data_IF_220922275387
#
_entry.id   IF_220922275387
#
_cell.length_a   1.000
_cell.length_b   1.000
_cell.length_c   1.000
_cell.angle_alpha   90.00
_cell.angle_beta   90.00
_cell.angle_gamma   90.00
#
_symmetry.space_group_name_H-M   'P 1'
#
loop_
_entity.id
_entity.type
_entity.pdbx_description
1 polymer ?
#
# COMPACT_ATOMS: atom_id res chain seq x y z
N UNK A 1 -12.07 20.39 3.23
CA UNK A 1 -11.15 19.57 4.22
C UNK A 1 -11.00 18.33 3.30
N UNK A 2 -9.88 18.00 3.32
CA UNK A 2 -9.59 16.67 2.47
C UNK A 2 -9.98 15.54 3.10
N UNK A 3 -10.79 15.09 3.41
CA UNK A 3 -11.15 14.23 4.41
C UNK A 3 -11.10 12.29 4.08
N UNK A 4 -11.24 12.59 2.60
CA UNK A 4 -11.46 11.27 1.85
C UNK A 4 -10.08 10.89 1.40
N UNK A 5 -8.66 12.08 1.71
CA UNK A 5 -7.36 11.33 1.07
C UNK A 5 -6.89 10.74 1.89
N UNK A 6 -6.06 9.91 0.98
CA UNK A 6 -5.70 8.57 1.94
C UNK A 6 -5.68 6.90 1.38
N UNK A 7 -5.87 6.44 2.00
CA UNK A 7 -5.97 4.88 2.06
C UNK A 7 -6.55 3.84 2.57
N UNK A 8 -7.55 2.88 2.98
CA UNK A 8 -8.36 2.69 3.39
C UNK A 8 -7.58 1.70 4.24
N UNK A 9 -6.03 1.40 4.08
CA UNK A 9 -5.60 0.31 4.73
C UNK A 9 -5.53 0.32 6.43
N UNK A 10 -5.84 1.72 6.93
CA UNK A 10 -6.30 2.20 8.38
C UNK A 10 -7.31 0.91 9.20
N UNK A 11 -8.09 0.57 8.10
CA UNK A 11 -9.63 -0.50 8.42
C UNK A 11 -9.10 -1.56 8.24
N UNK A 12 -7.86 -1.77 8.40
CA UNK A 12 -7.10 -3.40 8.16
C UNK A 12 -6.14 -3.66 8.66
N UNK A 13 -5.90 -2.70 9.87
CA UNK A 13 -4.10 -2.69 10.30
C UNK A 13 -4.41 -3.92 11.47
N UNK A 14 -6.44 -4.04 12.16
CA UNK A 14 -6.90 -5.03 13.30
C UNK A 14 -6.96 -5.98 12.68
N UNK A 15 -6.93 -6.68 11.74
CA UNK A 15 -7.06 -8.06 11.32
C UNK A 15 -6.40 -8.91 11.17
N UNK A 16 -6.47 -10.20 11.37
CA UNK A 16 -5.46 -11.18 11.07
C UNK A 16 -4.86 -11.19 10.01
N UNK A 17 -3.47 -11.44 9.93
CA UNK A 17 -2.99 -11.65 8.70
C UNK A 17 -3.34 -13.04 8.00
N UNK A 18 -3.72 -12.75 6.80
CA UNK A 18 -4.23 -14.33 5.85
C UNK A 18 -4.42 -13.48 5.07
N UNK A 19 -4.43 -14.13 3.54
CA UNK A 19 -4.56 -14.30 2.42
C UNK A 19 -5.34 -13.03 1.97
N UNK A 20 -6.70 -13.27 2.48
CA UNK A 20 -7.85 -12.07 2.33
C UNK A 20 -7.50 -10.87 2.56
N UNK A 21 -6.75 -10.63 3.62
CA UNK A 21 -6.01 -9.41 4.25
C UNK A 21 -5.10 -8.47 3.04
N UNK A 22 -4.53 -9.37 3.01
CA UNK A 22 -3.23 -9.09 1.74
C UNK A 22 -3.92 -8.76 0.56
N UNK A 23 -4.86 -9.53 -0.41
CA UNK A 23 -5.69 -9.01 -1.16
C UNK A 23 -6.39 -7.69 -0.92
N UNK A 24 -7.14 -7.52 0.06
CA UNK A 24 -7.65 -6.12 0.88
C UNK A 24 -6.83 -4.97 0.39
N UNK A 25 -5.47 -5.42 1.27
CA UNK A 25 -4.59 -4.70 1.18
C UNK A 25 -4.19 -3.95 0.25
N UNK A 26 -3.46 -4.96 -1.21
CA UNK A 26 -3.74 -4.60 -2.54
C UNK A 26 -4.67 -4.18 -3.08
N UNK A 27 -6.03 -4.01 -2.80
CA UNK A 27 -7.14 -3.17 -3.28
C UNK A 27 -7.23 -1.73 -2.68
N UNK A 28 -6.42 -1.61 -1.59
CA UNK A 28 -7.25 -0.46 -0.78
C UNK A 28 -5.77 0.53 -1.44
N UNK A 29 -4.52 0.12 -1.65
CA UNK A 29 -3.45 0.71 -2.07
C UNK A 29 -3.58 0.85 -3.08
N UNK A 30 -4.16 -0.04 -4.48
CA UNK A 30 -4.36 0.39 -5.79
C UNK A 30 -5.34 1.35 -5.66
N UNK A 31 -6.64 1.27 -5.13
CA UNK A 31 -7.64 2.05 -5.27
C UNK A 31 -7.18 4.24 -4.92
N UNK A 32 -6.33 3.26 -3.94
CA UNK A 32 -5.76 4.84 -3.08
C UNK A 32 -4.95 5.80 -4.33
N UNK A 33 -4.10 4.45 -5.10
CA UNK A 33 -2.88 5.58 -5.94
C UNK A 33 -3.31 5.73 -6.84
N UNK A 34 -4.90 5.21 -7.45
CA UNK A 34 -5.66 5.44 -8.38
C UNK A 34 -6.25 7.10 -8.59
N UNK A 35 -6.85 6.78 -7.00
CA UNK A 35 -7.14 8.28 -7.35
C UNK A 35 -6.75 9.10 -6.97
N UNK A 36 -5.73 9.24 -6.19
CA UNK A 36 -4.40 10.65 -5.64
C UNK A 36 -3.33 10.51 -6.49
N UNK A 37 -2.76 9.60 -6.78
CA UNK A 37 -1.29 9.60 -7.93
C UNK A 37 -1.92 9.19 -9.55
N UNK A 38 -2.24 10.51 -10.09
CA UNK A 38 -2.58 10.15 -11.66
C UNK A 38 -1.26 10.26 -12.73
N UNK A 39 -0.21 10.64 -11.83
CA UNK A 39 1.34 11.09 -12.34
C UNK A 39 2.07 9.29 -12.34
N UNK A 40 1.65 8.44 -11.62
CA UNK A 40 2.25 7.01 -11.40
C UNK A 40 1.83 6.35 -12.48
N UNK A 41 2.55 5.25 -13.19
CA UNK A 41 1.58 4.12 -13.50
C UNK A 41 2.43 2.89 -12.96
N UNK A 42 1.46 2.13 -12.44
CA UNK A 42 1.70 1.09 -11.02
C UNK A 42 2.86 0.13 -12.17
N UNK A 43 3.35 -0.38 -11.95
CA UNK A 43 3.92 -1.60 -12.78
C UNK A 43 3.69 -2.97 -11.64
N UNK A 44 4.00 -3.08 -10.59
CA UNK A 44 4.68 -3.93 -9.16
C UNK A 44 3.60 -3.50 -7.96
N UNK A 45 3.35 -3.96 -7.23
CA UNK A 45 3.00 -4.02 -6.15
C UNK A 45 3.55 -5.29 -5.41
N UNK A 46 4.07 -5.13 -4.25
CA UNK A 46 4.55 -6.49 -3.63
C UNK A 46 4.27 -6.32 -1.91
N UNK A 47 3.68 -7.17 -1.87
CA UNK A 47 3.51 -7.37 0.30
C UNK A 47 3.85 -8.65 0.80
N UNK A 48 5.06 -8.08 1.35
CA UNK A 48 5.72 -9.20 2.36
C UNK A 48 4.85 -9.04 3.84
N UNK A 49 4.35 -9.95 4.22
CA UNK A 49 4.51 -10.54 6.04
C UNK A 49 5.64 -10.58 6.10
N UNK A 50 6.29 -9.75 7.59
CA UNK A 50 7.40 -10.28 8.19
C UNK A 50 7.02 -10.80 9.61
N UNK A 51 7.12 -11.47 10.40
CA UNK A 51 7.10 -12.15 11.69
C UNK A 51 6.30 -11.23 12.12
N UNK A 52 5.45 -11.76 12.81
CA UNK A 52 4.43 -11.39 14.11
C UNK A 52 3.03 -10.52 13.72
N UNK A 53 3.78 -8.91 12.84
CA UNK A 53 3.47 -7.45 13.37
C UNK A 53 3.20 -6.48 12.26
N UNK A 54 4.91 -7.06 11.03
CA UNK A 54 5.18 -5.96 10.05
C UNK A 54 4.83 -6.52 8.66
N UNK A 55 4.21 -5.72 8.27
CA UNK A 55 4.07 -5.76 6.57
C UNK A 55 4.68 -4.95 5.88
N UNK A 56 5.79 -5.55 4.91
CA UNK A 56 6.85 -4.51 4.02
C UNK A 56 6.02 -4.06 2.83
N UNK A 57 5.46 -3.33 2.29
CA UNK A 57 4.69 -2.53 0.95
C UNK A 57 6.02 -2.50 -0.18
N UNK A 58 6.48 -3.06 -0.77
CA UNK A 58 6.87 -2.22 -2.42
C UNK A 58 6.22 -2.33 -3.30
N UNK A 59 6.03 -0.98 -4.10
CA UNK A 59 5.56 -0.35 -4.94
C UNK A 59 7.10 -0.03 -5.92
N UNK A 60 6.73 -0.45 -7.53
CA UNK A 60 7.08 -0.20 -8.55
C UNK A 60 6.81 0.06 -9.32
N UNK A 61 7.15 1.67 -9.42
CA UNK A 61 5.92 2.18 -10.81
C UNK A 61 6.82 3.49 -11.39
N UNK A 62 6.33 3.96 -12.74
CA UNK A 62 6.94 4.93 -13.64
C UNK A 62 6.14 5.92 -13.66
N UNK A 63 7.32 7.04 -13.58
CA UNK A 63 6.66 8.69 -14.10
C UNK A 63 5.86 8.67 -15.25
N UNK A 64 4.51 8.99 -15.37
CA UNK A 64 3.71 8.83 -16.41
C UNK A 64 4.76 9.79 -17.58
N UNK A 65 5.25 10.97 -17.02
CA UNK A 65 5.98 12.29 -17.72
C UNK A 65 7.27 12.17 -17.92
N UNK A 66 7.93 11.22 -17.46
CA UNK A 66 9.43 10.95 -17.31
C UNK A 66 10.00 9.95 -17.98
N UNK A 67 9.14 8.74 -17.98
CA UNK A 67 9.08 7.54 -17.68
C UNK A 67 10.40 6.44 -17.26
N UNK A 68 10.64 7.43 -15.35
CA UNK A 68 11.40 7.50 -14.97
C UNK A 68 11.38 6.79 -13.94
N UNK A 69 11.30 5.27 -13.47
CA UNK A 69 11.57 4.20 -12.71
C UNK A 69 11.27 4.54 -11.46
N UNK A 70 10.36 4.65 -10.16
CA UNK A 70 10.55 4.53 -9.14
C UNK A 70 9.91 3.25 -8.16
N UNK A 71 10.97 2.94 -7.44
CA UNK A 71 10.83 2.62 -5.67
C UNK A 71 10.12 2.75 -4.51
N UNK A 72 9.45 2.49 -4.45
CA UNK A 72 9.16 2.70 -3.27
C UNK A 72 8.99 1.69 -2.38
N UNK A 73 9.46 1.88 -0.83
CA UNK A 73 9.72 0.42 0.16
C UNK A 73 9.21 1.30 1.34
N UNK A 74 7.83 1.15 1.44
CA UNK A 74 7.75 1.21 3.36
C UNK A 74 7.09 0.08 4.08
N UNK A 75 7.09 0.01 5.79
CA UNK A 75 7.48 -0.80 6.64
C UNK A 75 5.73 -0.54 7.14
N UNK A 76 4.87 -0.87 7.32
CA UNK A 76 3.50 -1.02 8.03
C UNK A 76 3.80 -1.88 9.86
N UNK A 77 3.25 -1.42 10.45
CA UNK A 77 3.01 -2.63 11.77
C UNK A 77 1.64 -2.49 11.77
N UNK A 78 1.45 -3.58 11.58
CA UNK A 78 0.03 -4.18 12.46
C UNK A 78 -0.30 -4.66 13.21
N UNK A 79 -1.18 -4.17 14.21
CA UNK A 79 -1.21 -4.37 15.67
C UNK A 79 -0.88 -2.72 16.29
N UNK A 80 -1.47 -2.61 17.78
CA UNK A 80 -1.39 -1.92 18.25
C UNK A 80 0.17 -2.15 18.83
N UNK A 81 1.10 -0.54 18.80
CA UNK A 81 1.70 -0.48 19.37
C UNK A 81 1.59 -0.14 20.93
N UNK A 82 1.89 -1.41 21.57
CA UNK A 82 1.48 -1.17 23.26
C UNK A 82 2.64 -0.30 23.97
#
# INVERSE_FOLDING_TARGET
MRREYGSLLYELIDQPINDVLILKCYSAIYSALLRWEPRININQINIFSIEGSRMQISLDADLVQQNQPVNLSLGLTLGAAA
#
